data_IF_388102603798
#
_entry.id   IF_388102603798
#
_cell.length_a   1.000
_cell.length_b   1.000
_cell.length_c   1.000
_cell.angle_alpha   90.00
_cell.angle_beta   90.00
_cell.angle_gamma   90.00
#
_symmetry.space_group_name_H-M   'P 1'
#
loop_
_entity.id
_entity.type
_entity.pdbx_description
1 polymer ?
#
# COMPACT_ATOMS: atom_id res chain seq x y z
N UNK A 1 -0.13 -23.23 -5.28
CA UNK A 1 0.17 -22.25 -4.33
C UNK A 1 0.77 -23.38 -2.74
N UNK A 2 1.91 -22.76 -2.69
CA UNK A 2 2.59 -23.71 -1.40
C UNK A 2 2.42 -22.93 0.11
N UNK A 3 2.14 -23.43 0.52
CA UNK A 3 1.71 -22.79 2.11
C UNK A 3 2.75 -23.28 2.74
N UNK A 4 3.22 -22.25 3.31
CA UNK A 4 4.69 -22.49 4.31
C UNK A 4 4.42 -22.21 5.78
N UNK A 5 3.05 -22.72 6.19
CA UNK A 5 2.72 -22.12 7.47
C UNK A 5 0.84 -22.53 7.63
N UNK A 6 1.13 -23.27 8.89
CA UNK A 6 -0.27 -22.97 9.22
C UNK A 6 -0.95 -22.11 9.10
N UNK A 7 -0.69 -20.93 9.26
CA UNK A 7 -1.15 -19.57 9.51
C UNK A 7 -1.24 -18.99 8.49
N UNK A 8 -1.22 -19.36 7.04
CA UNK A 8 -1.39 -19.18 5.45
C UNK A 8 -2.59 -19.77 5.63
N UNK A 9 -3.33 -21.00 6.26
CA UNK A 9 -4.31 -21.00 6.06
C UNK A 9 -5.39 -20.89 7.12
N UNK A 10 -5.44 -20.80 8.20
CA UNK A 10 -6.06 -20.52 9.37
C UNK A 10 -6.24 -18.16 8.88
N UNK A 11 -5.66 -18.36 8.02
CA UNK A 11 -5.74 -16.52 8.39
C UNK A 11 -5.77 -15.53 9.48
N UNK A 12 -5.52 -14.67 9.04
CA UNK A 12 -5.49 -13.29 10.69
C UNK A 12 -6.62 -13.43 11.32
N UNK A 13 -6.59 -13.03 12.62
CA UNK A 13 -8.03 -12.02 13.30
C UNK A 13 -8.45 -11.10 12.68
N UNK A 14 -9.49 -11.64 12.37
CA UNK A 14 -10.40 -10.34 11.39
C UNK A 14 -11.92 -10.23 12.07
N UNK A 15 -12.42 -9.25 11.88
CA UNK A 15 -13.61 -8.35 11.60
C UNK A 15 -14.72 -8.83 10.36
N UNK A 16 -15.63 -9.12 9.99
CA UNK A 16 -15.97 -9.93 8.95
C UNK A 16 -15.97 -11.06 8.14
N UNK A 17 -16.93 -11.45 7.49
CA UNK A 17 -17.11 -12.95 6.68
C UNK A 17 -16.12 -13.64 6.04
N UNK A 18 -15.18 -12.92 5.28
CA UNK A 18 -14.27 -13.14 4.31
C UNK A 18 -12.72 -12.89 4.46
N UNK A 19 -11.57 -14.02 4.30
CA UNK A 19 -10.23 -13.56 4.72
C UNK A 19 -9.93 -12.42 3.35
N UNK A 20 -10.53 -13.18 2.49
CA UNK A 20 -10.06 -12.38 0.47
C UNK A 20 -10.88 -10.97 0.66
N UNK A 21 -12.22 -11.10 0.64
CA UNK A 21 -12.84 -9.87 0.88
C UNK A 21 -13.06 -8.58 1.88
N UNK A 22 -12.62 -9.24 3.08
CA UNK A 22 -12.64 -8.45 4.12
C UNK A 22 -11.23 -7.83 4.71
N UNK A 23 -10.33 -9.23 5.07
CA UNK A 23 -9.22 -9.09 6.10
C UNK A 23 -7.94 -8.53 4.80
N UNK A 24 -8.35 -8.58 3.59
CA UNK A 24 -7.21 -8.44 2.46
C UNK A 24 -7.30 -7.24 2.11
N UNK A 25 -8.83 -6.62 1.99
CA UNK A 25 -9.35 -5.56 1.78
C UNK A 25 -8.91 -4.51 2.54
N UNK A 26 -8.95 -4.35 4.35
CA UNK A 26 -8.41 -3.78 4.96
C UNK A 26 -7.07 -3.78 5.07
N UNK A 27 -6.28 -4.30 4.44
CA UNK A 27 -4.70 -4.25 4.42
C UNK A 27 -4.58 -3.59 3.30
N UNK A 28 -5.37 -3.56 2.26
CA UNK A 28 -5.06 -2.89 0.83
C UNK A 28 -5.29 -1.33 1.51
N UNK A 29 -6.30 -1.35 2.24
CA UNK A 29 -6.62 0.26 2.81
C UNK A 29 -5.93 0.79 3.59
N UNK A 30 -5.14 -0.23 4.82
CA UNK A 30 -4.39 0.40 5.77
C UNK A 30 -2.82 0.80 5.19
N UNK A 31 -2.51 -0.49 4.29
CA UNK A 31 -1.27 0.20 3.80
C UNK A 31 -1.23 1.72 2.69
N UNK A 32 -2.20 1.86 2.19
CA UNK A 32 -2.26 2.76 1.40
C UNK A 32 -2.52 3.91 2.22
N UNK A 33 -2.91 4.27 3.33
CA UNK A 33 -2.88 4.92 4.89
C UNK A 33 -1.64 4.93 5.36
N UNK A 34 -0.46 4.28 5.39
CA UNK A 34 0.71 4.44 5.53
C UNK A 34 1.56 5.04 4.21
N UNK A 35 1.31 4.67 3.56
CA UNK A 35 2.28 5.19 2.66
C UNK A 35 1.87 6.55 2.20
N UNK A 36 0.36 7.04 2.17
CA UNK A 36 0.08 8.59 2.28
C UNK A 36 0.33 9.33 3.69
N UNK A 37 0.62 8.77 4.69
CA UNK A 37 1.23 8.82 5.44
C UNK A 37 1.10 10.20 6.46
N UNK A 38 -0.77 9.96 5.84
CA UNK A 38 -1.86 11.31 6.83
C UNK A 38 -3.61 11.01 6.51
N UNK A 39 -4.42 11.55 7.36
CA UNK A 39 -5.43 11.40 6.95
C UNK A 39 -6.08 11.61 5.52
N UNK A 40 -6.73 10.71 4.45
CA UNK A 40 -7.12 11.30 3.72
C UNK A 40 -8.10 11.89 3.67
N UNK A 41 -8.91 13.02 2.97
CA UNK A 41 -10.11 13.87 3.03
C UNK A 41 -10.77 13.54 1.71
N UNK A 42 -10.26 13.19 0.46
CA UNK A 42 -10.65 12.48 -0.71
C UNK A 42 -10.35 11.27 -1.11
N UNK A 43 -11.57 10.33 -1.14
CA UNK A 43 -11.05 8.86 -1.54
C UNK A 43 -11.82 8.32 -2.65
N UNK A 44 -11.46 7.68 -3.68
CA UNK A 44 -12.04 7.38 -5.06
C UNK A 44 -11.26 5.84 -4.77
N UNK A 45 -12.30 4.83 -5.19
CA UNK A 45 -12.05 3.21 -5.28
C UNK A 45 -12.81 3.22 -6.15
N UNK A 46 -12.15 2.56 -7.05
CA UNK A 46 -12.29 1.25 -8.30
C UNK A 46 -12.54 -0.18 -7.38
N UNK A 47 -13.67 -0.64 -7.97
CA UNK A 47 -13.52 -2.29 -7.74
C UNK A 47 -13.54 -2.82 -9.17
N UNK A 48 -12.58 -4.31 -9.16
CA UNK A 48 -12.74 -5.07 -10.24
C UNK A 48 -12.99 -6.26 -9.89
N UNK A 49 -13.80 -6.76 -11.02
CA UNK A 49 -13.83 -8.51 -10.64
C UNK A 49 -14.59 -8.50 -9.21
N UNK A 50 -14.38 -9.76 -8.52
CA UNK A 50 -15.59 -10.31 -7.88
C UNK A 50 -15.58 -9.19 -6.22
N UNK A 51 -14.15 -8.21 -6.47
CA UNK A 51 -14.23 -6.94 -5.27
C UNK A 51 -16.01 -6.10 -6.29
N UNK A 52 -16.30 -5.70 -7.16
CA UNK A 52 -17.02 -5.47 -7.80
C UNK A 52 -18.55 -6.29 -7.71
N UNK A 53 -18.22 -7.26 -7.49
CA UNK A 53 -20.03 -7.30 -8.34
C UNK A 53 -19.86 -8.50 -6.57
N UNK A 54 -19.61 -8.11 -5.51
CA UNK A 54 -19.88 -8.95 -4.10
C UNK A 54 -19.15 -7.95 -2.98
N UNK A 55 -19.03 -6.49 -3.01
CA UNK A 55 -18.48 -5.36 -2.17
C UNK A 55 -19.12 -5.58 -0.99
N UNK A 56 -20.78 -4.59 -1.28
CA UNK A 56 -21.41 -4.86 -0.29
C UNK A 56 -21.76 -6.16 0.59
N UNK A 57 -21.94 -7.54 -0.19
CA UNK A 57 -22.62 -8.34 0.62
C UNK A 57 -21.16 -9.08 1.84
N UNK A 58 -20.31 -8.77 0.99
CA UNK A 58 -19.25 -9.35 1.60
C UNK A 58 -18.39 -8.36 2.39
N UNK A 59 -18.80 -7.08 2.78
CA UNK A 59 -18.07 -6.20 3.18
C UNK A 59 -16.66 -5.36 3.41
N UNK A 60 -16.41 -5.55 1.72
CA UNK A 60 -15.12 -5.17 1.46
C UNK A 60 -15.07 -3.89 1.00
N UNK A 61 -16.32 -2.80 1.20
CA UNK A 61 -16.46 -1.43 1.37
C UNK A 61 -15.80 -0.51 2.71
N UNK A 62 -16.74 -1.57 3.47
CA UNK A 62 -16.25 -0.60 5.03
C UNK A 62 -15.06 -1.51 5.48
N UNK A 63 -14.54 -2.52 4.53
CA UNK A 63 -13.28 -3.01 4.77
C UNK A 63 -11.76 -1.99 4.02
N UNK A 64 -12.11 -1.35 3.12
CA UNK A 64 -11.56 -0.89 2.58
C UNK A 64 -11.36 0.83 3.08
N UNK A 65 -12.49 1.23 3.63
CA UNK A 65 -12.66 2.51 4.26
C UNK A 65 -12.15 1.94 6.10
N UNK A 66 -12.44 1.29 6.43
CA UNK A 66 -11.59 0.97 7.61
C UNK A 66 -9.98 0.97 7.73
N UNK A 67 -9.70 0.25 6.71
CA UNK A 67 -8.57 0.25 6.48
C UNK A 67 -7.52 1.91 5.97
N UNK A 68 -8.00 2.48 5.50
CA UNK A 68 -7.98 3.85 5.32
C UNK A 68 -8.27 5.12 6.50
N UNK A 69 -8.85 4.57 7.21
CA UNK A 69 -9.12 4.93 8.92
C UNK A 69 -7.80 4.78 9.47
N UNK A 70 -7.14 4.03 9.48
CA UNK A 70 -6.00 3.43 9.84
C UNK A 70 -6.09 2.12 10.67
N UNK A 71 -7.66 1.29 10.51
CA UNK A 71 -7.93 0.37 11.13
C UNK A 71 -7.28 -1.24 10.70
N UNK A 72 -6.67 -2.09 11.72
CA UNK A 72 -6.25 -3.52 11.51
C UNK A 72 -7.48 -4.29 11.14
N UNK A 73 -6.82 -5.28 10.76
CA UNK A 73 -8.09 -6.51 10.38
C UNK A 73 -8.97 -6.83 11.37
N UNK A 74 -8.30 -7.26 12.80
CA UNK A 74 -9.11 -7.20 13.66
C UNK A 74 -9.77 -5.89 14.69
N UNK A 75 -10.01 -5.21 14.01
CA UNK A 75 -10.69 -3.87 14.57
C UNK A 75 -11.96 -4.05 14.85
N UNK A 76 -12.72 -3.76 15.76
CA UNK A 76 -14.15 -3.54 15.56
C UNK A 76 -15.11 -2.46 14.95
N UNK A 77 -14.61 -1.31 14.72
CA UNK A 77 -14.63 -0.17 14.25
C UNK A 77 -14.55 -0.24 12.65
N UNK A 78 -14.14 -1.55 12.02
CA UNK A 78 -14.43 -1.74 10.68
C UNK A 78 -16.31 -1.84 10.62
N UNK A 79 -17.08 -2.16 11.22
CA UNK A 79 -18.06 -1.98 10.97
C UNK A 79 -18.84 -1.09 10.56
N UNK A 80 -18.32 0.44 11.09
CA UNK A 80 -18.91 1.12 11.27
C UNK A 80 -18.20 2.48 10.64
N UNK A 81 -17.26 1.45 9.88
CA UNK A 81 -16.05 2.61 9.39
C UNK A 81 -16.64 3.60 8.35
N UNK A 82 -18.01 3.59 7.88
CA UNK A 82 -18.71 4.84 6.70
C UNK A 82 -19.11 5.83 7.60
N UNK A 83 -19.60 5.24 8.75
CA UNK A 83 -19.63 6.55 9.79
C UNK A 83 -18.92 7.03 10.36
N UNK A 84 -17.73 6.21 10.73
CA UNK A 84 -16.34 7.15 11.22
C UNK A 84 -15.74 8.08 10.05
N UNK A 85 -15.86 7.55 8.37
CA UNK A 85 -14.99 8.14 7.73
C UNK A 85 -15.75 9.61 7.74
N UNK A 86 -17.16 9.60 7.29
CA UNK A 86 -17.95 11.45 7.51
C UNK A 86 -17.40 11.53 8.53
N UNK A 87 -17.69 11.09 9.87
CA UNK A 87 -17.07 11.81 11.11
C UNK A 87 -15.44 12.49 11.45
N UNK A 88 -14.42 11.60 10.19
CA UNK A 88 -12.93 11.92 10.32
C UNK A 88 -12.93 13.17 8.94
N UNK A 89 -14.06 13.70 8.74
CA UNK A 89 -14.25 14.65 7.37
C UNK A 89 -13.48 13.92 5.97
N UNK A 90 -13.69 12.54 5.92
CA UNK A 90 -13.12 11.96 4.60
C UNK A 90 -14.69 11.54 3.48
N UNK A 91 -14.78 12.12 2.45
CA UNK A 91 -15.58 11.81 1.71
C UNK A 91 -15.09 10.83 0.38
N UNK A 92 -15.76 10.03 0.46
CA UNK A 92 -15.14 8.80 -0.63
C UNK A 92 -16.62 8.08 -1.67
N UNK A 93 -16.29 7.74 -2.64
CA UNK A 93 -16.68 7.28 -3.85
C UNK A 93 -16.42 5.80 -4.32
N UNK A 94 -17.09 4.54 -4.61
CA UNK A 94 -16.82 3.41 -5.24
C UNK A 94 -17.13 3.68 -6.29
N UNK A 95 -16.66 3.13 -7.40
CA UNK A 95 -16.86 2.75 -9.21
C UNK A 95 -16.77 1.70 -9.51
N UNK A 96 -17.55 1.37 -10.04
CA UNK A 96 -17.36 -0.40 -10.49
C UNK A 96 -17.24 -0.72 -12.12
N UNK A 97 -16.02 -0.70 -11.59
CA UNK A 97 -15.39 -0.95 -13.33
C UNK A 97 -16.16 -2.27 -14.13
N UNK A 98 -15.98 -1.72 -15.45
CA UNK A 98 -16.41 -2.66 -16.71
C UNK A 98 -15.19 -3.27 -17.23
N UNK A 99 -14.24 -2.66 -16.77
CA UNK A 99 -12.68 -3.47 -17.04
C UNK A 99 -12.39 -4.71 -16.42
N UNK A 100 -12.16 -5.63 -17.13
CA UNK A 100 -11.65 -6.76 -16.51
C UNK A 100 -10.09 -7.01 -16.40
N UNK A 101 -9.79 -6.90 -14.63
CA UNK A 101 -8.43 -7.37 -14.52
C UNK A 101 -7.99 -8.38 -14.53
N UNK A 102 -6.84 -8.91 -14.42
CA UNK A 102 -6.18 -9.93 -13.83
C UNK A 102 -6.57 -10.80 -12.90
N UNK A 103 -6.69 -10.40 -11.81
CA UNK A 103 -7.07 -10.83 -10.21
C UNK A 103 -8.60 -10.24 -9.99
N UNK A 104 -9.51 -11.23 -9.71
CA UNK A 104 -10.44 -10.87 -9.37
C UNK A 104 -10.82 -9.48 -7.94
N UNK A 105 -10.04 -10.09 -7.15
CA UNK A 105 -10.05 -9.15 -6.05
C UNK A 105 -9.21 -8.08 -5.90
N UNK A 106 -9.33 -6.68 -7.33
CA UNK A 106 -8.61 -5.49 -7.41
C UNK A 106 -9.32 -4.33 -6.59
N UNK A 107 -9.10 -3.63 -6.43
CA UNK A 107 -9.23 -2.62 -6.16
C UNK A 107 -8.19 -1.36 -6.48
N UNK A 108 -8.48 -0.40 -7.20
CA UNK A 108 -7.84 1.18 -7.81
C UNK A 108 -8.11 1.92 -6.11
N UNK A 109 -7.38 2.65 -5.22
CA UNK A 109 -7.15 3.83 -4.43
C UNK A 109 -6.91 4.78 -4.93
N UNK A 110 -7.51 5.88 -5.16
CA UNK A 110 -7.06 7.33 -5.30
C UNK A 110 -7.06 7.99 -4.12
N UNK A 111 -6.04 8.71 -3.26
CA UNK A 111 -6.36 9.02 -1.96
C UNK A 111 -5.94 10.99 -1.96
N UNK A 112 -6.54 11.92 -1.70
CA UNK A 112 -6.17 13.53 -1.89
C UNK A 112 -6.45 13.56 -0.17
N UNK A 113 -5.21 14.58 0.28
CA UNK A 113 -5.50 15.40 1.20
C UNK A 113 -4.84 16.97 0.91
N UNK A 114 -5.65 17.86 0.93
CA UNK A 114 -5.05 19.29 0.52
C UNK A 114 -4.20 19.03 -1.04
N UNK A 115 -3.01 19.38 -1.16
CA UNK A 115 -2.61 19.31 -2.10
C UNK A 115 -1.26 18.04 -2.36
N UNK A 116 -1.65 17.20 -1.28
CA UNK A 116 -1.33 15.65 -1.48
C UNK A 116 -2.32 14.68 -2.50
N UNK A 117 -1.47 14.21 -3.06
CA UNK A 117 -2.06 12.61 -3.36
C UNK A 117 -1.33 11.76 -3.84
N UNK A 118 -2.35 10.89 -3.95
CA UNK A 118 -1.83 9.28 -4.27
C UNK A 118 -2.53 8.19 -4.90
N UNK A 119 -1.63 7.26 -5.67
CA UNK A 119 -3.15 6.52 -6.20
C UNK A 119 -2.30 5.11 -6.29
N UNK A 120 -2.94 3.58 -6.23
CA UNK A 120 -2.46 2.49 -6.22
C UNK A 120 -2.98 1.32 -6.95
N UNK A 121 -2.58 0.46 -7.11
CA UNK A 121 -3.41 -0.10 -7.69
C UNK A 121 -3.16 -1.92 -6.92
N UNK A 122 -4.27 -2.53 -6.18
CA UNK A 122 -4.07 -3.55 -4.75
C UNK A 122 -4.61 -4.50 -4.68
N UNK A 123 -4.60 -5.83 -5.10
CA UNK A 123 -5.06 -7.13 -5.19
C UNK A 123 -5.18 -7.84 -3.70
N UNK A 124 -5.98 -8.63 -3.13
CA UNK A 124 -6.23 -9.83 -2.44
C UNK A 124 -6.24 -11.05 -2.68
N UNK A 125 -4.98 -11.71 -2.73
CA UNK A 125 -4.67 -12.38 -2.98
C UNK A 125 -5.15 -14.35 -2.05
N UNK A 126 -5.74 -13.71 -0.88
CA UNK A 126 -6.41 -14.91 -0.30
C UNK A 126 -5.78 -14.89 1.06
N UNK A 127 -6.59 -15.72 2.25
CA UNK A 127 -5.58 -16.04 3.36
C UNK A 127 -5.85 -14.30 3.87
N UNK A 128 -6.53 -13.39 3.90
CA UNK A 128 -5.75 -12.14 4.73
C UNK A 128 -4.95 -11.49 4.01
N UNK A 129 -4.05 -12.14 2.77
CA UNK A 129 -2.52 -11.49 2.42
C UNK A 129 -3.12 -10.49 1.13
N UNK A 130 -2.07 -9.34 0.49
CA UNK A 130 -2.40 -8.59 -0.68
C UNK A 130 -1.05 -8.32 -1.25
N UNK A 131 -1.40 -8.07 -2.39
CA UNK A 131 -0.23 -7.64 -3.25
C UNK A 131 -0.76 -6.07 -3.95
N UNK A 132 0.07 -5.01 -3.34
CA UNK A 132 0.61 -3.85 -4.08
C UNK A 132 1.18 -4.15 -5.23
N UNK A 133 0.41 -3.61 -6.67
CA UNK A 133 1.59 -4.06 -7.86
C UNK A 133 1.87 -3.09 -8.73
N UNK A 134 0.69 -1.45 -8.33
CA UNK A 134 1.53 -0.30 -9.21
C UNK A 134 0.96 0.77 -7.63
N UNK A 135 1.77 1.51 -8.22
CA UNK A 135 1.79 2.88 -7.22
C UNK A 135 2.33 4.14 -7.65
N UNK A 136 1.64 5.21 -7.77
CA UNK A 136 2.17 6.00 -9.09
C UNK A 136 2.18 5.56 -10.39
N UNK A 137 1.89 4.87 -11.14
CA UNK A 137 2.29 4.48 -12.47
C UNK A 137 3.30 3.64 -12.40
N UNK A 138 4.08 3.17 -11.19
CA UNK A 138 5.06 2.62 -11.04
C UNK A 138 4.65 0.81 -10.73
N UNK A 139 5.71 0.23 -11.55
CA UNK A 139 5.57 -1.57 -11.15
C UNK A 139 6.22 -1.62 -9.68
N UNK A 140 5.79 -2.16 -9.07
CA UNK A 140 5.39 -3.09 -7.35
C UNK A 140 5.34 -4.16 -7.14
N UNK A 141 5.63 -4.71 -6.18
CA UNK A 141 5.30 -5.93 -5.93
C UNK A 141 5.11 -6.38 -3.97
N UNK A 142 4.12 -5.80 -3.63
CA UNK A 142 4.48 -5.12 -2.02
C UNK A 142 3.28 -6.38 -1.36
N UNK A 143 4.06 -6.78 -0.37
CA UNK A 143 2.91 -7.93 0.54
C UNK A 143 2.71 -6.84 1.68
N UNK A 144 3.49 -5.65 2.02
CA UNK A 144 3.35 -5.25 3.59
C UNK A 144 3.43 -6.27 4.41
N UNK A 145 4.64 -7.14 4.35
CA UNK A 145 4.85 -7.83 5.57
C UNK A 145 6.48 -7.77 5.63
N UNK A 146 6.80 -6.44 5.48
CA UNK A 146 8.10 -5.42 6.28
C UNK A 146 8.00 -4.07 5.82
N UNK A 147 8.58 -3.53 6.84
CA UNK A 147 8.81 -1.71 6.64
C UNK A 147 9.59 -1.91 5.23
N UNK A 148 8.67 -0.88 4.71
CA UNK A 148 8.92 -0.31 3.27
C UNK A 148 9.42 1.07 3.23
N UNK A 149 10.75 1.21 2.29
CA UNK A 149 10.88 2.85 2.16
C UNK A 149 10.57 3.01 0.31
N UNK A 150 9.95 3.85 -0.12
CA UNK A 150 9.81 4.55 -1.03
C UNK A 150 10.69 5.53 -1.23
N UNK A 151 11.82 5.71 -1.97
CA UNK A 151 12.57 6.55 -2.58
C UNK A 151 12.61 6.97 -3.77
N UNK A 152 11.88 8.31 -4.21
CA UNK A 152 12.02 9.00 -5.34
C UNK A 152 12.85 9.43 -6.00
N UNK A 153 13.20 9.72 -7.04
CA UNK A 153 14.91 10.44 -7.05
C UNK A 153 15.09 10.86 -8.68
N UNK A 154 15.73 11.38 -9.03
CA UNK A 154 15.93 11.90 -10.51
C UNK A 154 16.90 10.95 -11.12
N UNK A 155 16.71 10.39 -12.36
CA UNK A 155 17.21 9.14 -12.91
C UNK A 155 18.61 9.92 -13.67
N UNK A 156 19.56 8.97 -13.47
CA UNK A 156 20.82 9.31 -14.36
C UNK A 156 21.64 7.75 -13.59
N UNK A 157 22.36 7.38 -14.28
CA UNK A 157 23.32 6.33 -14.30
C UNK A 157 24.25 6.41 -12.83
N UNK A 158 25.01 7.97 -12.54
CA UNK A 158 25.81 8.61 -11.58
C UNK A 158 24.39 8.29 -10.35
N UNK A 159 23.66 9.20 -9.96
CA UNK A 159 22.36 9.17 -9.14
C UNK A 159 22.31 7.48 -8.74
N UNK A 160 22.19 6.67 -9.53
CA UNK A 160 21.26 5.02 -9.69
C UNK A 160 22.74 4.70 -9.12
N UNK A 161 23.60 4.89 -9.26
CA UNK A 161 24.75 4.19 -8.45
C UNK A 161 25.25 4.85 -7.21
N UNK A 162 25.37 6.35 -6.90
CA UNK A 162 25.08 6.58 -6.05
C UNK A 162 24.41 6.39 -4.57
N UNK A 163 22.74 6.39 -5.15
CA UNK A 163 21.73 5.70 -4.29
C UNK A 163 22.20 4.34 -3.74
N UNK A 164 22.81 3.28 -4.32
CA UNK A 164 23.01 1.90 -4.26
C UNK A 164 23.76 1.66 -3.22
N UNK A 165 24.88 2.42 -3.43
CA UNK A 165 25.91 2.59 -2.60
C UNK A 165 25.48 2.94 -1.25
N UNK A 166 24.72 3.90 -1.17
CA UNK A 166 24.14 4.54 0.27
C UNK A 166 23.47 4.09 1.11
N UNK A 167 22.23 2.80 -0.12
CA UNK A 167 21.00 1.88 0.72
C UNK A 167 22.28 0.74 1.01
N UNK A 168 23.42 0.57 0.58
CA UNK A 168 24.14 -0.73 0.95
C UNK A 168 24.55 -0.11 2.08
N UNK A 169 24.97 0.86 2.40
CA UNK A 169 25.27 1.36 3.67
C UNK A 169 24.33 1.33 4.72
N UNK A 170 23.84 2.14 4.55
CA UNK A 170 22.30 2.03 5.36
C UNK A 170 21.67 1.10 5.98
N UNK A 171 21.13 -0.01 4.69
CA UNK A 171 20.55 -1.39 5.14
C UNK A 171 21.22 -2.31 5.67
N UNK A 172 22.34 -2.94 4.81
CA UNK A 172 23.17 -3.62 4.72
C UNK A 172 22.85 -4.88 4.91
N UNK A 173 22.95 -5.55 5.96
CA UNK A 173 21.96 -6.85 6.09
C UNK A 173 20.44 -7.08 6.42
N UNK A 174 19.77 -5.51 6.79
CA UNK A 174 18.55 -5.62 7.07
C UNK A 174 17.75 -5.53 5.75
N UNK A 175 18.77 -5.34 4.69
CA UNK A 175 17.84 -5.01 3.69
C UNK A 175 17.65 -6.59 3.26
N UNK A 176 15.78 -6.55 3.08
CA UNK A 176 15.33 -7.81 2.55
C UNK A 176 14.86 -7.93 1.00
N UNK A 177 14.72 -6.75 0.07
CA UNK A 177 14.44 -6.97 -1.20
C UNK A 177 14.98 -4.72 -1.71
N UNK A 178 15.11 -5.09 -3.34
CA UNK A 178 15.48 -3.87 -3.34
C UNK A 178 14.85 -3.93 -5.21
N UNK A 179 14.10 -3.43 -5.27
CA UNK A 179 14.01 -3.00 -6.66
C UNK A 179 13.62 -1.47 -7.19
N UNK A 180 14.10 -1.46 -8.21
CA UNK A 180 14.20 0.04 -9.12
C UNK A 180 12.76 0.01 -10.00
N UNK A 181 12.19 1.30 -10.10
CA UNK A 181 10.92 1.25 -11.29
C UNK A 181 11.16 2.68 -12.01
N UNK A 182 10.91 2.29 -12.77
CA UNK A 182 10.90 3.49 -14.05
C UNK A 182 9.61 4.13 -14.29
N UNK A 183 9.26 5.16 -14.40
CA UNK A 183 7.74 5.49 -14.64
C UNK A 183 7.91 6.02 -16.24
N UNK A 184 7.01 5.99 -17.50
CA UNK A 184 6.86 6.67 -18.61
C UNK A 184 6.89 8.19 -17.93
N UNK A 185 6.39 8.17 -17.15
CA UNK A 185 6.30 10.07 -17.12
C UNK A 185 7.48 10.55 -16.30
N UNK A 186 8.56 11.38 -17.51
CA UNK A 186 9.40 12.55 -16.84
C UNK A 186 10.47 11.96 -15.21
N UNK A 187 11.37 11.65 -15.99
CA UNK A 187 12.34 11.77 -14.84
C UNK A 187 12.69 11.54 -13.80
N UNK A 188 11.80 10.67 -12.93
CA UNK A 188 11.42 10.48 -12.24
C UNK A 188 11.55 8.98 -12.04
N UNK A 189 12.21 8.28 -11.20
CA UNK A 189 12.21 6.35 -10.65
C UNK A 189 12.10 6.49 -9.32
N UNK A 190 11.42 5.17 -9.03
CA UNK A 190 10.93 4.88 -7.81
C UNK A 190 11.94 3.83 -7.27
N UNK A 191 12.94 3.75 -6.25
CA UNK A 191 13.61 2.29 -5.10
C UNK A 191 13.02 2.47 -4.92
N UNK A 192 12.30 1.15 -4.42
CA UNK A 192 11.98 0.29 -3.21
C UNK A 192 12.82 -0.03 -2.63
N UNK A 193 12.58 -0.09 -1.06
CA UNK A 193 13.64 -0.99 -0.30
C UNK A 193 12.73 -1.83 0.94
N UNK A 194 12.72 -2.87 0.68
CA UNK A 194 12.43 -3.79 1.62
C UNK A 194 13.09 -3.98 3.07
N UNK A 195 12.43 -3.90 4.24
CA UNK A 195 13.70 -3.98 5.52
C UNK A 195 13.51 -5.09 6.72
N UNK A 196 13.94 -6.13 7.14
CA UNK A 196 14.08 -6.33 8.76
C UNK A 196 13.29 -5.45 9.85
N UNK A 197 14.27 -4.05 9.76
CA UNK A 197 13.69 -3.66 10.80
C UNK A 197 13.41 -1.91 10.96
N UNK A 198 12.91 -0.72 11.04
CA UNK A 198 12.86 0.80 10.61
C UNK A 198 13.99 1.52 11.28
N UNK A 199 14.36 1.70 9.94
CA UNK A 199 15.15 2.92 10.19
C UNK A 199 15.04 3.95 11.23
N UNK A 200 16.78 4.31 12.04
CA UNK A 200 16.36 5.14 12.73
C UNK A 200 16.24 6.86 11.70
N UNK A 201 15.80 8.19 12.78
CA UNK A 201 15.59 9.42 11.67
C UNK A 201 16.92 9.31 10.91
N UNK A 202 18.01 9.49 11.73
CA UNK A 202 19.74 10.01 11.14
C UNK A 202 20.07 9.13 9.76
N UNK A 203 19.13 7.91 9.47
CA UNK A 203 19.40 7.23 8.51
C UNK A 203 18.58 7.51 7.19
N UNK A 204 17.52 7.81 7.90
CA UNK A 204 16.21 8.36 6.90
C UNK A 204 16.94 9.29 6.27
N UNK A 205 17.25 10.58 7.12
CA UNK A 205 18.28 11.94 6.49
C UNK A 205 19.36 11.21 6.35
N UNK A 206 19.95 10.88 6.19
CA UNK A 206 21.33 10.31 5.37
C UNK A 206 20.43 10.33 3.73
N UNK A 207 19.22 9.40 3.47
CA UNK A 207 18.91 8.98 1.94
C UNK A 207 18.37 10.51 1.74
N UNK A 208 17.49 11.23 1.91
CA UNK A 208 17.20 12.34 2.37
C UNK A 208 17.66 14.02 1.94
N UNK A 209 18.94 13.67 2.25
CA UNK A 209 20.16 14.67 2.11
C UNK A 209 20.86 14.34 0.61
N UNK A 210 20.37 13.86 0.00
CA UNK A 210 20.94 13.33 -1.54
C UNK A 210 20.51 14.41 -2.56
N UNK A 211 20.90 15.37 -3.18
CA UNK A 211 20.63 16.21 -4.07
C UNK A 211 19.40 15.68 -5.23
N UNK A 212 19.41 14.59 -5.53
CA UNK A 212 18.96 13.81 -6.61
C UNK A 212 17.70 13.10 -5.71
N UNK A 213 17.27 13.44 -4.35
CA UNK A 213 16.22 12.49 -3.79
C UNK A 213 15.14 13.30 -3.52
N UNK A 214 14.06 13.20 -4.28
CA UNK A 214 12.62 14.09 -4.44
C UNK A 214 12.08 14.32 -3.02
N UNK A 215 11.87 12.46 -2.70
CA UNK A 215 10.84 12.45 -1.39
C UNK A 215 11.19 11.08 -1.43
N UNK A 216 11.37 10.77 0.14
CA UNK A 216 11.13 9.66 1.01
C UNK A 216 9.94 9.22 1.71
N UNK A 217 8.87 8.03 1.27
CA UNK A 217 7.72 7.76 1.93
C UNK A 217 8.25 6.63 2.63
N UNK A 218 7.74 6.19 3.81
CA UNK A 218 7.46 4.61 4.50
C UNK A 218 6.31 4.74 4.62
N UNK A 219 6.21 2.96 4.53
CA UNK A 219 4.93 2.10 4.75
C UNK A 219 5.47 1.11 6.01
N UNK A 220 5.08 1.02 7.28
CA UNK A 220 5.10 0.16 8.22
C UNK A 220 4.49 -1.39 7.70
N UNK A 221 5.23 -2.60 8.43
CA UNK A 221 4.71 -3.86 8.29
C UNK A 221 2.79 -3.73 9.00
N UNK A 222 2.37 -4.42 7.87
CA UNK A 222 0.87 -5.17 8.35
C UNK A 222 0.62 -5.75 9.69
#
# INVERSE_FOLDING_TARGET
>A
MKYRSVFDIIGPVMVGPSSSHTAGAVRIGLFTRYIFGMQPEDVKITLYGSFKETYKGHGTDIALIGGLLGYNTSDKRIRTSMENAKVAGMEFEFIESEIEHIHPNTAKIEVQAGRHSLDLIGKSIGGGKMVIFELLGFDVNLSGDFPTYFIFYKFNDKNKKELSLRIQEIFGDKKVSEKYSSSILEGTNLLVVESLEELNEESIQKITELEFVNEVKFADKL
#
